data_IF_869797055541
#
_entry.id   IF_869797055541
#
_cell.length_a   1.000
_cell.length_b   1.000
_cell.length_c   1.000
_cell.angle_alpha   90.00
_cell.angle_beta   90.00
_cell.angle_gamma   90.00
#
_symmetry.space_group_name_H-M   'P 1'
#
loop_
_entity.id
_entity.type
_entity.pdbx_description
1 polymer ?
#
# COMPACT_ATOMS: atom_id res chain seq x y z
N UNK A 1 17.63 2.69 -10.04
CA UNK A 1 19.07 3.12 -9.59
C UNK A 1 19.42 1.86 -9.03
N UNK A 2 20.32 0.74 -9.27
CA UNK A 2 20.83 -0.50 -9.00
C UNK A 2 21.56 -0.70 -7.55
N UNK A 3 22.21 1.18 -7.10
CA UNK A 3 22.93 1.24 -5.95
C UNK A 3 21.46 1.14 -5.11
N UNK A 4 20.86 1.44 -5.02
CA UNK A 4 18.97 1.49 -4.33
C UNK A 4 19.06 0.17 -3.19
N UNK A 5 19.39 0.29 -1.94
CA UNK A 5 19.31 -0.97 -0.80
C UNK A 5 17.74 -1.68 -1.38
N UNK A 6 16.53 -0.98 -1.96
CA UNK A 6 15.22 -1.80 -1.78
C UNK A 6 15.37 -2.28 -3.06
N UNK A 7 16.50 -1.98 -4.33
CA UNK A 7 16.35 -2.62 -4.93
C UNK A 7 17.45 -3.40 -5.55
N UNK A 8 18.78 -3.96 -4.17
CA UNK A 8 19.22 -4.95 -4.21
C UNK A 8 18.64 -6.09 -3.52
N UNK A 9 17.73 -5.59 -2.33
CA UNK A 9 16.42 -6.66 -1.52
C UNK A 9 15.57 -7.02 -2.66
N UNK A 10 15.56 -6.58 -3.80
CA UNK A 10 14.15 -6.98 -4.82
C UNK A 10 14.97 -8.19 -5.57
N UNK A 11 16.11 -7.81 -6.15
CA UNK A 11 16.86 -8.34 -7.15
C UNK A 11 17.47 -9.87 -6.34
N UNK A 12 17.46 -9.76 -4.89
CA UNK A 12 17.60 -11.18 -3.59
C UNK A 12 16.54 -11.99 -3.89
N UNK A 13 15.79 -11.13 -3.30
CA UNK A 13 13.83 -12.19 -3.47
C UNK A 13 14.01 -12.78 -5.33
N UNK A 14 14.26 -11.90 -5.86
CA UNK A 14 13.85 -12.43 -7.42
C UNK A 14 14.60 -13.72 -7.55
N UNK A 15 15.71 -13.78 -7.57
CA UNK A 15 17.00 -14.70 -7.78
C UNK A 15 16.68 -16.17 -7.09
N UNK A 16 15.93 -15.71 -5.46
CA UNK A 16 15.86 -17.18 -4.59
C UNK A 16 14.05 -17.92 -5.14
N UNK A 17 13.10 -16.66 -5.34
CA UNK A 17 11.86 -17.36 -5.54
C UNK A 17 11.11 -16.09 -6.93
N UNK A 18 11.70 -16.82 -7.87
CA UNK A 18 11.15 -15.73 -9.48
C UNK A 18 9.53 -15.43 -9.19
N UNK A 19 8.61 -16.77 -8.68
CA UNK A 19 7.52 -16.89 -8.74
C UNK A 19 6.91 -16.07 -7.78
N UNK A 20 7.55 -15.74 -7.13
CA UNK A 20 7.19 -14.87 -5.17
C UNK A 20 6.00 -13.74 -5.53
N UNK A 21 4.52 -14.04 -5.57
CA UNK A 21 3.68 -12.99 -5.54
C UNK A 21 4.14 -11.97 -4.96
N UNK A 22 4.74 -11.60 -3.64
CA UNK A 22 4.52 -10.46 -3.09
C UNK A 22 5.96 -9.69 -3.39
N UNK A 23 6.59 -10.01 -3.99
CA UNK A 23 7.75 -9.97 -5.33
C UNK A 23 7.52 -9.09 -6.25
N UNK A 24 6.63 -9.26 -7.01
CA UNK A 24 5.70 -9.23 -7.97
C UNK A 24 5.31 -8.32 -7.86
N UNK A 25 4.26 -7.72 -6.56
CA UNK A 25 3.61 -6.75 -5.93
C UNK A 25 4.43 -5.81 -5.33
N UNK A 26 5.00 -6.22 -5.11
CA UNK A 26 6.50 -4.63 -4.29
C UNK A 26 7.09 -4.38 -5.55
N UNK A 27 7.58 -4.62 -6.09
CA UNK A 27 7.61 -4.21 -7.61
C UNK A 27 6.82 -3.12 -8.62
N UNK A 28 5.59 -3.51 -8.30
CA UNK A 28 4.64 -2.94 -8.74
C UNK A 28 4.03 -1.73 -8.45
N UNK A 29 4.18 -2.03 -6.88
CA UNK A 29 4.06 -0.58 -5.67
C UNK A 29 5.49 0.24 -6.03
N UNK A 30 6.33 -0.21 -6.23
CA UNK A 30 7.94 1.10 -6.83
C UNK A 30 7.38 1.44 -7.65
N UNK A 31 6.97 0.49 -9.13
CA UNK A 31 6.54 0.96 -10.26
C UNK A 31 5.68 2.58 -10.18
N UNK A 32 4.40 2.18 -9.59
CA UNK A 32 3.32 2.91 -9.39
C UNK A 32 3.77 4.31 -8.60
N UNK A 33 4.37 4.28 -7.27
CA UNK A 33 5.18 5.42 -6.90
C UNK A 33 5.92 6.68 -7.36
N UNK A 34 7.02 5.44 -8.22
CA UNK A 34 7.75 6.56 -9.32
C UNK A 34 7.17 6.97 -10.13
N UNK A 35 5.95 6.58 -10.72
CA UNK A 35 4.82 7.44 -11.94
C UNK A 35 4.68 8.58 -11.46
N UNK A 36 3.90 8.47 -9.92
CA UNK A 36 2.67 9.06 -9.17
C UNK A 36 3.99 10.71 -8.69
N UNK A 37 5.36 10.14 -8.24
CA UNK A 37 6.56 11.27 -7.92
C UNK A 37 6.43 11.94 -9.31
N UNK A 38 6.83 11.43 -10.79
CA UNK A 38 7.63 11.68 -11.98
C UNK A 38 6.35 12.38 -12.32
N UNK A 39 5.12 12.89 -11.98
CA UNK A 39 4.12 13.52 -12.08
C UNK A 39 2.76 12.85 -13.61
N UNK A 40 3.22 11.40 -13.50
CA UNK A 40 2.22 10.77 -14.23
C UNK A 40 0.61 10.63 -13.78
N UNK A 41 0.35 10.21 -14.34
CA UNK A 41 -0.94 9.93 -13.97
C UNK A 41 -1.22 8.20 -13.48
N UNK A 42 -1.80 7.75 -12.37
CA UNK A 42 -2.14 6.11 -12.15
C UNK A 42 -2.80 5.62 -13.22
N UNK A 43 -2.83 4.42 -13.95
CA UNK A 43 -4.03 4.31 -14.44
C UNK A 43 -5.32 3.56 -13.82
N UNK A 44 -4.65 3.22 -12.06
CA UNK A 44 -5.66 2.14 -11.64
C UNK A 44 -5.23 3.13 -10.06
N UNK A 45 -5.98 4.02 -9.28
CA UNK A 45 -5.44 4.69 -8.09
C UNK A 45 -6.17 3.75 -7.08
N UNK A 46 -7.48 3.18 -7.10
CA UNK A 46 -8.02 2.77 -6.31
C UNK A 46 -6.71 0.99 -5.90
N UNK A 47 -6.89 0.57 -7.23
CA UNK A 47 -5.89 -0.72 -6.73
C UNK A 47 -4.84 -0.46 -6.17
N UNK A 48 -3.96 1.05 -6.54
CA UNK A 48 -2.89 1.42 -5.87
C UNK A 48 -2.81 1.54 -4.21
N UNK A 49 -4.11 2.42 -3.71
CA UNK A 49 -4.55 2.67 -2.39
C UNK A 49 -4.51 0.98 -1.68
N UNK A 50 -5.66 0.15 -2.33
CA UNK A 50 -5.24 -0.73 -1.95
C UNK A 50 -4.23 -1.77 -1.32
N UNK A 51 -3.33 -1.88 -2.12
CA UNK A 51 -1.84 -2.60 -2.41
C UNK A 51 -1.05 -1.36 -0.91
N UNK A 52 -1.71 -0.15 -0.66
CA UNK A 52 -0.83 0.56 0.45
C UNK A 52 -1.39 -0.16 1.81
N UNK A 53 -2.89 0.01 1.68
CA UNK A 53 -3.77 -0.23 2.93
C UNK A 53 -3.35 -1.98 3.17
N UNK A 54 -2.75 -2.98 2.11
CA UNK A 54 -2.33 -4.42 2.54
C UNK A 54 -1.13 -4.10 2.94
N UNK A 55 -0.11 -3.31 2.45
CA UNK A 55 0.71 -3.43 3.08
C UNK A 55 1.32 -2.66 4.53
N UNK A 56 0.52 -1.52 4.38
CA UNK A 56 0.61 -1.22 6.35
C UNK A 56 -0.11 -1.89 7.15
N UNK A 57 -0.92 -3.00 6.95
CA UNK A 57 -2.06 -4.03 7.77
C UNK A 57 -1.32 -5.05 8.21
N UNK A 58 -0.50 -5.63 7.12
CA UNK A 58 0.68 -6.85 6.95
C UNK A 58 2.27 -5.90 8.38
N UNK A 59 2.18 -4.77 7.69
CA UNK A 59 3.35 -4.34 8.81
C UNK A 59 2.74 -3.99 10.14
N UNK A 60 1.65 -3.98 10.37
CA UNK A 60 1.13 -3.66 11.65
C UNK A 60 0.70 -5.03 12.64
N UNK A 61 0.79 -6.43 11.84
CA UNK A 61 0.25 -7.86 12.03
C UNK A 61 -1.16 -7.78 12.16
N UNK A 62 -2.24 -7.10 11.10
CA UNK A 62 -3.78 -6.98 11.42
C UNK A 62 -4.30 -8.02 9.98
N UNK A 63 -5.49 -8.56 10.50
CA UNK A 63 -5.65 -9.66 9.42
C UNK A 63 -6.03 -9.08 7.80
N UNK A 64 -5.70 -9.71 7.31
CA UNK A 64 -6.30 -9.43 5.74
C UNK A 64 -7.80 -8.69 5.84
N UNK A 65 -8.52 -9.96 6.42
CA UNK A 65 -9.95 -9.82 6.47
C UNK A 65 -10.23 -8.73 7.57
N UNK A 66 -9.58 -7.97 8.51
CA UNK A 66 -9.90 -7.17 9.32
C UNK A 66 -10.78 -5.78 8.52
N UNK A 67 -12.29 -5.79 8.97
CA UNK A 67 -12.74 -4.97 8.95
C UNK A 67 -12.89 -3.60 9.64
N UNK A 68 -13.43 -2.70 9.15
CA UNK A 68 -13.55 -1.66 9.95
C UNK A 68 -14.56 -1.95 11.07
N UNK A 69 -14.07 -1.56 12.10
CA UNK A 69 -15.30 -1.61 13.34
C UNK A 69 -16.27 -0.21 13.41
N UNK A 70 -17.51 -0.45 12.70
CA UNK A 70 -18.30 0.76 12.93
C UNK A 70 -18.41 0.92 14.15
N UNK A 71 -17.56 1.48 15.11
CA UNK A 71 -17.49 2.28 16.32
C UNK A 71 -16.83 3.18 16.63
N UNK A 72 -17.64 4.45 16.06
CA UNK A 72 -17.32 5.32 16.70
C UNK A 72 -17.82 6.54 15.72
N UNK A 73 -19.20 5.98 14.96
CA UNK A 73 -19.73 7.57 14.80
C UNK A 73 -19.83 8.52 15.89
N UNK A 74 -19.12 9.51 16.13
CA UNK A 74 -19.34 10.12 17.47
C UNK A 74 -20.39 11.36 16.82
N UNK A 75 -21.42 11.09 17.41
CA UNK A 75 -22.41 11.64 16.92
C UNK A 75 -22.15 13.45 17.15
N UNK A 76 -22.43 13.71 16.05
CA UNK A 76 -22.20 15.63 15.65
C UNK A 76 -23.51 16.23 16.70
N UNK A 77 -23.47 16.02 17.84
CA UNK A 77 -24.30 17.55 18.48
C UNK A 77 -24.66 18.53 17.68
N UNK A 78 -26.25 18.71 17.88
CA UNK A 78 -25.92 19.74 16.50
C UNK A 78 -26.12 20.96 17.42
N UNK A 79 -25.18 21.90 17.48
CA UNK A 79 -24.75 23.49 17.96
C UNK A 79 -26.38 23.90 17.88
N UNK A 80 -26.49 23.90 18.99
CA UNK A 80 -27.86 24.81 19.45
C UNK A 80 -27.66 25.89 19.26
N UNK A 81 -27.77 27.01 18.24
CA UNK A 81 -27.71 28.23 18.15
C UNK A 81 -28.60 29.11 18.81
N UNK A 82 -27.92 29.65 19.81
CA UNK A 82 -28.87 30.87 21.01
C UNK A 82 -28.64 32.07 20.07
#
# INVERSE_FOLDING_TARGET
>A
NPRHPIIKGLLEKVVTDPEDESVKLTAKLIYQTALMESGFELSDPKNFASQIYSSVKSSLNISPDATVDEEEDVAEEPEAET
#
